data_IF_391768120192
#
_entry.id   IF_391768120192
#
_cell.length_a   1.000
_cell.length_b   1.000
_cell.length_c   1.000
_cell.angle_alpha   90.00
_cell.angle_beta   90.00
_cell.angle_gamma   90.00
#
_symmetry.space_group_name_H-M   'P 1'
#
loop_
_entity.id
_entity.type
_entity.pdbx_description
1 polymer ?
#
# COMPACT_ATOMS: atom_id res chain seq x y z
N UNK A 1 -59.51 -8.66 18.03
CA UNK A 1 -60.51 -8.18 18.65
C UNK A 1 -60.12 -7.49 20.49
N UNK A 2 -60.17 -6.38 20.95
CA UNK A 2 -61.02 -6.07 21.80
C UNK A 2 -60.92 -7.17 23.50
N UNK A 3 -60.59 -6.24 24.17
CA UNK A 3 -60.66 -5.23 25.12
C UNK A 3 -60.20 -5.19 26.56
N UNK A 4 -60.19 -4.17 27.27
CA UNK A 4 -60.12 -3.86 28.64
C UNK A 4 -60.29 -4.24 29.98
N UNK A 5 -59.35 -3.89 30.26
CA UNK A 5 -59.33 -2.65 31.76
C UNK A 5 -59.94 -2.79 32.71
N UNK A 6 -59.72 -3.03 33.88
CA UNK A 6 -60.03 -2.56 35.27
C UNK A 6 -59.30 -2.98 36.62
N UNK A 7 -58.51 -2.07 37.10
CA UNK A 7 -59.01 -1.19 38.40
C UNK A 7 -59.23 -2.17 39.81
N UNK A 8 -58.05 -1.85 40.25
CA UNK A 8 -58.12 -2.11 41.83
C UNK A 8 -57.27 -1.96 42.97
N UNK A 9 -57.18 -0.84 43.83
CA UNK A 9 -55.83 -0.64 44.37
C UNK A 9 -55.81 -1.25 45.83
N UNK A 10 -54.75 -1.16 46.16
CA UNK A 10 -54.31 -0.46 47.77
C UNK A 10 -53.71 -2.18 48.27
N UNK A 11 -52.45 -1.71 49.00
CA UNK A 11 -52.11 -2.09 50.35
C UNK A 11 -50.94 -3.51 50.45
N UNK A 12 -49.99 -3.30 51.36
CA UNK A 12 -49.81 -4.06 51.71
C UNK A 12 -47.81 -4.84 50.93
N UNK A 13 -46.87 -4.00 51.32
CA UNK A 13 -45.74 -4.66 51.68
C UNK A 13 -44.07 -3.92 52.14
N UNK A 14 -43.91 -3.73 53.26
CA UNK A 14 -42.69 -3.40 53.56
C UNK A 14 -41.34 -5.18 52.65
N UNK A 15 -40.26 -4.82 52.71
CA UNK A 15 -39.42 -5.25 52.15
C UNK A 15 -39.10 -6.23 50.63
N UNK A 16 -38.00 -5.72 50.21
CA UNK A 16 -37.02 -5.94 49.41
C UNK A 16 -37.11 -5.61 47.82
N UNK A 17 -36.66 -4.58 47.71
CA UNK A 17 -36.25 -4.05 46.31
C UNK A 17 -34.74 -5.30 46.11
N UNK A 18 -35.37 -5.87 45.15
CA UNK A 18 -34.44 -6.68 44.64
C UNK A 18 -32.75 -5.50 44.78
N UNK A 19 -31.90 -6.12 45.43
CA UNK A 19 -30.38 -5.37 45.62
C UNK A 19 -29.92 -5.35 43.81
N UNK A 20 -30.33 -3.91 43.48
CA UNK A 20 -30.08 -3.73 41.83
C UNK A 20 -28.48 -3.94 41.98
N UNK A 21 -28.09 -4.66 40.92
CA UNK A 21 -26.76 -5.00 40.64
C UNK A 21 -26.34 -3.43 40.42
N UNK A 22 -25.24 -3.30 41.74
CA UNK A 22 -24.86 -2.28 41.64
C UNK A 22 -23.45 -2.74 41.02
N UNK A 23 -23.54 -2.10 39.27
CA UNK A 23 -22.55 -1.55 38.60
C UNK A 23 -21.59 -0.77 39.47
N UNK A 24 -20.38 -1.87 39.84
CA UNK A 24 -18.86 -1.22 40.26
C UNK A 24 -18.92 0.25 39.09
N UNK A 25 -18.88 1.27 39.12
CA UNK A 25 -18.89 2.55 38.16
C UNK A 25 -17.22 2.48 38.29
N UNK A 26 -16.23 2.15 38.91
CA UNK A 26 -15.01 1.79 38.96
C UNK A 26 -14.78 0.92 38.17
N UNK A 27 -15.07 -0.40 38.03
CA UNK A 27 -14.99 -1.69 37.31
C UNK A 27 -14.77 -1.41 36.01
N UNK A 28 -16.10 -0.77 35.43
CA UNK A 28 -16.74 -0.21 33.99
C UNK A 28 -15.41 0.72 33.52
N UNK A 29 -15.30 1.55 34.32
CA UNK A 29 -14.62 2.67 34.22
C UNK A 29 -12.77 2.09 33.87
N UNK A 30 -12.62 1.16 34.37
CA UNK A 30 -10.95 0.71 33.91
C UNK A 30 -11.09 -0.48 32.72
N UNK A 31 -11.96 -0.78 32.85
CA UNK A 31 -12.58 -2.09 31.31
C UNK A 31 -12.42 -0.98 29.99
N UNK A 32 -13.55 0.26 30.02
CA UNK A 32 -13.17 1.22 29.26
C UNK A 32 -11.88 1.78 28.61
N UNK A 33 -10.99 2.06 29.38
CA UNK A 33 -9.32 2.53 29.57
C UNK A 33 -8.76 0.96 28.78
N UNK A 34 -8.82 0.36 29.56
CA UNK A 34 -8.22 -0.81 28.63
C UNK A 34 -8.40 -1.13 27.13
N UNK A 35 -9.61 -0.94 27.19
CA UNK A 35 -10.40 -1.60 25.48
C UNK A 35 -9.87 -0.28 24.51
N UNK A 36 -9.95 1.00 25.31
CA UNK A 36 -8.96 2.44 24.53
C UNK A 36 -7.45 1.95 23.96
N UNK A 37 -7.15 1.41 25.36
CA UNK A 37 -5.49 1.58 25.34
C UNK A 37 -5.30 0.24 24.34
N UNK A 38 -6.08 -0.88 24.23
CA UNK A 38 -6.03 -2.02 23.45
C UNK A 38 -6.62 -1.55 22.07
N UNK A 39 -6.92 -0.72 21.58
CA UNK A 39 -7.25 -0.01 20.16
C UNK A 39 -6.11 0.92 20.16
N UNK A 40 -5.83 1.49 20.51
CA UNK A 40 -4.87 2.55 20.23
C UNK A 40 -3.46 1.73 19.91
N UNK A 41 -3.04 0.81 20.72
CA UNK A 41 -1.55 0.09 20.30
C UNK A 41 -2.09 -0.58 19.02
N UNK A 42 -2.84 -1.42 18.95
CA UNK A 42 -3.49 -2.09 17.36
C UNK A 42 -3.35 -0.97 16.36
N UNK A 43 -4.37 -0.37 16.46
CA UNK A 43 -4.11 1.15 15.08
C UNK A 43 -2.44 2.06 15.22
N UNK A 44 -1.64 2.14 15.95
CA UNK A 44 -0.23 2.21 15.73
C UNK A 44 0.60 1.07 15.15
N UNK A 45 0.22 -0.14 15.80
CA UNK A 45 0.92 -1.23 14.98
C UNK A 45 0.31 -1.07 13.34
N UNK A 46 -0.96 -0.82 13.16
CA UNK A 46 -0.87 -0.63 11.41
C UNK A 46 -0.48 0.31 11.04
N UNK A 47 -0.52 1.07 11.33
CA UNK A 47 0.32 3.18 10.91
C UNK A 47 1.71 2.46 10.37
N UNK A 48 2.43 1.95 11.68
CA UNK A 48 3.88 1.67 11.74
C UNK A 48 3.91 0.78 10.04
N UNK A 49 3.01 0.17 10.04
CA UNK A 49 3.23 -1.58 8.91
C UNK A 49 2.75 -1.18 7.90
N UNK A 50 2.14 0.22 7.95
CA UNK A 50 1.60 1.00 6.18
C UNK A 50 2.65 1.62 6.21
N UNK A 51 3.48 2.56 7.16
CA UNK A 51 4.71 3.31 6.75
C UNK A 51 5.62 2.59 6.35
N UNK A 52 6.08 1.14 6.73
CA UNK A 52 7.23 0.34 6.52
C UNK A 52 6.86 0.06 4.97
N UNK A 53 5.67 -0.22 4.49
CA UNK A 53 5.35 -0.76 3.33
C UNK A 53 5.25 0.60 2.20
N UNK A 54 4.92 1.74 2.58
CA UNK A 54 5.33 2.58 1.68
C UNK A 54 6.73 3.31 1.31
N UNK A 55 7.28 3.15 2.20
CA UNK A 55 8.98 2.61 2.60
C UNK A 55 9.66 2.45 1.25
N UNK A 56 8.99 1.05 1.53
CA UNK A 56 9.90 -0.46 0.81
C UNK A 56 9.08 -0.21 -0.70
N UNK A 57 7.84 0.37 -1.25
CA UNK A 57 7.09 1.12 -2.48
C UNK A 57 8.14 2.09 -3.05
N UNK A 58 8.71 3.18 -2.48
CA UNK A 58 9.30 4.17 -2.46
C UNK A 58 10.80 3.63 -3.51
N UNK A 59 11.05 2.73 -2.16
CA UNK A 59 12.64 2.26 -2.64
C UNK A 59 12.72 1.12 -3.71
N UNK A 60 11.64 0.71 -3.82
CA UNK A 60 11.25 -0.28 -5.24
C UNK A 60 11.16 0.82 -6.79
N UNK A 61 10.51 1.65 -6.11
CA UNK A 61 10.03 2.49 -7.15
C UNK A 61 11.24 3.38 -8.08
N UNK A 62 12.37 3.78 -6.92
CA UNK A 62 13.30 3.92 -7.54
C UNK A 62 14.60 3.28 -8.05
N UNK A 63 14.37 1.92 -7.81
CA UNK A 63 15.33 1.02 -8.19
C UNK A 63 14.36 0.73 -9.62
N UNK A 64 13.48 0.66 -10.25
CA UNK A 64 12.72 0.02 -11.36
C UNK A 64 13.02 1.19 -11.96
N UNK A 65 12.62 2.51 -11.67
CA UNK A 65 13.24 3.77 -12.37
C UNK A 65 14.34 3.84 -13.17
N UNK A 66 15.58 3.19 -12.32
CA UNK A 66 17.12 3.33 -12.87
C UNK A 66 17.33 2.25 -13.75
N UNK A 67 16.70 1.04 -13.46
CA UNK A 67 16.26 -0.07 -14.38
C UNK A 67 15.80 0.43 -15.32
N UNK A 68 14.79 0.82 -15.85
CA UNK A 68 13.98 1.69 -16.97
C UNK A 68 14.77 2.45 -17.91
N UNK A 69 15.82 3.73 -16.99
CA UNK A 69 16.89 4.15 -18.18
C UNK A 69 18.02 3.24 -18.38
N UNK A 70 18.33 2.42 -17.88
CA UNK A 70 19.22 1.49 -18.54
C UNK A 70 18.53 0.58 -19.21
N UNK A 71 17.35 -0.12 -19.42
CA UNK A 71 17.15 -0.85 -20.77
C UNK A 71 16.37 -0.43 -21.73
N UNK A 72 16.63 1.45 -21.20
CA UNK A 72 15.79 2.37 -22.83
C UNK A 72 17.24 2.30 -23.56
N UNK A 73 18.01 3.13 -22.72
CA UNK A 73 19.83 3.08 -22.98
C UNK A 73 19.85 2.17 -24.07
N UNK A 74 20.10 0.97 -23.43
CA UNK A 74 20.52 -0.78 -23.95
C UNK A 74 19.69 -1.10 -25.78
N UNK A 75 17.99 -0.17 -25.42
CA UNK A 75 17.61 -0.68 -26.06
C UNK A 75 17.80 0.70 -27.39
N UNK A 76 17.87 1.50 -27.21
CA UNK A 76 18.44 2.50 -27.88
C UNK A 76 20.00 1.95 -29.09
N UNK A 77 20.61 1.87 -28.40
CA UNK A 77 22.19 1.04 -28.73
C UNK A 77 22.01 -0.08 -29.46
N UNK A 78 20.84 -1.21 -29.19
CA UNK A 78 20.58 -2.33 -30.30
C UNK A 78 19.59 -1.65 -31.35
N UNK A 79 18.94 -0.75 -31.25
CA UNK A 79 18.24 -0.11 -32.53
C UNK A 79 19.21 0.59 -33.73
N UNK A 80 20.62 0.65 -32.98
CA UNK A 80 20.92 2.02 -33.84
C UNK A 80 22.46 0.87 -34.56
N UNK A 81 22.56 0.19 -33.66
CA UNK A 81 23.34 -1.55 -34.35
C UNK A 81 22.67 -1.82 -35.58
N UNK A 82 21.80 -2.18 -35.30
CA UNK A 82 20.67 -3.06 -36.15
C UNK A 82 20.44 -1.86 -37.37
N UNK A 83 20.06 -0.70 -37.44
CA UNK A 83 20.18 0.09 -38.23
C UNK A 83 21.07 0.37 -39.03
N UNK A 84 22.34 0.59 -38.14
CA UNK A 84 24.10 0.72 -39.28
C UNK A 84 24.27 -0.58 -39.70
N UNK A 85 24.14 -1.79 -39.08
CA UNK A 85 23.86 -3.00 -40.22
C UNK A 85 22.91 -2.89 -41.43
N UNK A 86 21.93 -2.55 -41.18
CA UNK A 86 20.60 -2.98 -42.35
C UNK A 86 21.17 -1.95 -43.43
N UNK A 87 21.66 -0.46 -43.27
CA UNK A 87 22.40 0.52 -43.93
C UNK A 87 23.47 -0.36 -45.00
N UNK A 88 24.44 -1.20 -43.96
CA UNK A 88 25.78 -1.92 -44.53
C UNK A 88 25.44 -2.44 -45.42
N UNK A 89 24.29 -3.43 -45.16
CA UNK A 89 23.84 -4.54 -46.20
C UNK A 89 23.31 -4.22 -47.42
N UNK A 90 22.33 -3.18 -47.12
CA UNK A 90 21.70 -2.52 -48.86
C UNK A 90 22.59 -2.28 -49.65
N UNK A 91 23.57 -1.09 -49.09
CA UNK A 91 24.76 -1.13 -50.12
C UNK A 91 25.21 -1.50 -50.57
N UNK A 92 26.07 -2.72 -49.48
CA UNK A 92 26.40 -4.17 -50.03
C UNK A 92 25.82 -5.16 -51.45
N UNK A 93 24.63 -5.14 -50.98
CA UNK A 93 23.55 -6.25 -52.05
C UNK A 93 23.26 -5.09 -53.63
N UNK A 94 23.24 -3.48 -53.18
CA UNK A 94 23.71 -2.94 -54.22
C UNK A 94 24.79 -2.93 -55.31
N UNK A 95 25.91 -3.81 -54.86
CA UNK A 95 27.33 -4.09 -55.62
C UNK A 95 28.08 -5.05 -55.95
N UNK A 96 27.19 -6.05 -55.62
CA UNK A 96 27.35 -7.86 -55.79
C UNK A 96 27.08 -8.25 -56.97
N UNK A 97 26.06 -7.79 -57.95
CA UNK A 97 25.92 -8.29 -59.46
C UNK A 97 26.53 -8.30 -60.40
N UNK A 98 28.29 -7.77 -60.05
CA UNK A 98 29.41 -7.53 -61.01
C UNK A 98 30.02 -9.06 -61.30
N UNK A 99 30.54 -9.77 -61.71
CA UNK A 99 31.53 -10.98 -62.17
C UNK A 99 31.80 -12.04 -61.08
N UNK A 100 30.76 -12.57 -61.68
CA UNK A 100 30.93 -14.44 -61.31
C UNK A 100 31.80 -14.88 -62.43
N UNK A 101 32.87 -14.79 -62.47
CA UNK A 101 33.30 -15.33 -63.81
C UNK A 101 33.57 -16.88 -63.32
N UNK A 102 33.57 -17.78 -64.78
CA UNK A 102 33.69 -19.71 -64.45
C UNK A 102 34.68 -20.40 -64.13
N UNK A 103 34.52 -21.29 -62.93
CA UNK A 103 35.16 -22.65 -63.68
C UNK A 103 36.81 -23.27 -62.57
N UNK A 104 36.63 -22.55 -61.56
CA UNK A 104 38.16 -23.35 -60.82
C UNK A 104 37.19 -23.34 -59.35
N UNK A 105 38.06 -24.46 -58.47
CA UNK A 105 37.34 -25.24 -57.45
C UNK A 105 38.11 -24.34 -56.80
N UNK A 106 39.25 -23.52 -56.86
CA UNK A 106 39.41 -22.35 -55.75
C UNK A 106 38.04 -21.57 -55.47
N UNK A 107 37.60 -21.17 -56.33
CA UNK A 107 35.95 -20.31 -56.97
C UNK A 107 34.96 -20.98 -55.74
N UNK A 108 34.57 -22.66 -55.94
CA UNK A 108 33.60 -23.45 -55.11
C UNK A 108 34.32 -23.18 -53.63
N UNK A 109 35.58 -23.63 -53.43
CA UNK A 109 35.46 -23.19 -51.82
C UNK A 109 35.20 -21.74 -50.74
N UNK A 110 35.57 -20.73 -52.18
CA UNK A 110 35.45 -19.20 -51.37
C UNK A 110 33.98 -18.80 -51.84
N UNK A 111 33.04 -19.17 -52.53
CA UNK A 111 31.82 -19.32 -52.42
C UNK A 111 31.20 -20.02 -51.08
N UNK A 112 31.72 -21.39 -50.70
CA UNK A 112 31.54 -22.46 -49.56
C UNK A 112 31.56 -21.04 -47.94
N UNK A 113 32.89 -20.44 -47.96
CA UNK A 113 33.46 -19.56 -47.12
C UNK A 113 32.43 -18.74 -47.34
N UNK A 114 31.93 -18.22 -48.07
CA UNK A 114 30.87 -16.65 -48.43
C UNK A 114 29.19 -17.34 -47.72
N UNK A 115 29.07 -18.14 -48.33
CA UNK A 115 27.93 -18.54 -47.69
C UNK A 115 27.63 -18.83 -46.39
N UNK A 116 28.48 -19.68 -45.71
CA UNK A 116 28.86 -19.84 -43.99
C UNK A 116 28.82 -18.40 -43.28
N UNK A 117 29.41 -17.52 -43.88
CA UNK A 117 29.86 -16.01 -43.13
C UNK A 117 28.44 -15.39 -43.60
N UNK A 118 27.64 -15.58 -44.99
CA UNK A 118 26.46 -15.01 -44.76
C UNK A 118 25.60 -15.41 -43.89
N UNK A 119 25.15 -16.43 -43.86
CA UNK A 119 24.68 -17.49 -42.75
C UNK A 119 24.39 -17.15 -41.36
N UNK A 120 25.93 -17.12 -41.07
CA UNK A 120 26.60 -16.66 -39.46
C UNK A 120 25.70 -15.29 -39.55
N UNK A 121 25.98 -14.39 -39.87
CA UNK A 121 25.75 -12.92 -40.06
C UNK A 121 24.11 -12.96 -40.22
N UNK A 122 23.26 -13.57 -40.92
CA UNK A 122 21.78 -13.97 -40.77
C UNK A 122 21.51 -14.37 -39.07
N UNK A 123 22.03 -15.52 -38.81
CA UNK A 123 21.69 -15.69 -37.61
C UNK A 123 22.05 -14.96 -36.06
N UNK A 124 23.05 -14.02 -36.46
CA UNK A 124 23.79 -12.88 -35.37
C UNK A 124 22.39 -12.01 -35.79
N UNK A 125 21.96 -11.66 -36.90
CA UNK A 125 21.01 -10.58 -36.79
C UNK A 125 19.52 -10.86 -36.49
N UNK A 126 19.07 -12.01 -36.58
CA UNK A 126 18.18 -12.54 -36.27
C UNK A 126 18.14 -12.60 -34.62
N UNK A 127 19.12 -12.98 -34.03
CA UNK A 127 19.68 -12.76 -32.25
C UNK A 127 19.33 -11.39 -31.89
N UNK A 128 20.09 -10.48 -32.36
CA UNK A 128 19.77 -9.57 -32.58
C UNK A 128 18.13 -8.55 -32.01
N UNK A 129 17.57 -8.82 -33.24
CA UNK A 129 16.07 -8.90 -33.65
C UNK A 129 15.72 -9.49 -32.16
N UNK A 130 15.58 -10.53 -32.31
CA UNK A 130 15.00 -11.37 -30.95
C UNK A 130 15.40 -10.49 -29.53
N UNK A 131 16.80 -10.10 -29.21
CA UNK A 131 16.91 -9.40 -27.96
C UNK A 131 16.43 -7.77 -28.38
N UNK A 132 16.12 -7.15 -29.04
CA UNK A 132 15.69 -5.83 -29.15
C UNK A 132 14.16 -6.03 -28.58
N UNK A 133 13.17 -7.29 -29.30
CA UNK A 133 11.86 -7.29 -29.11
C UNK A 133 11.76 -8.11 -27.59
N UNK A 134 12.36 -8.58 -26.49
CA UNK A 134 12.68 -9.22 -25.89
C UNK A 134 12.48 -7.97 -24.73
N UNK A 135 13.72 -7.23 -24.84
CA UNK A 135 14.27 -6.14 -24.28
C UNK A 135 12.52 -4.90 -24.62
N UNK A 136 12.40 -4.67 -25.56
CA UNK A 136 10.76 -3.86 -25.46
C UNK A 136 10.16 -4.18 -24.64
N UNK A 137 9.74 -5.83 -24.53
CA UNK A 137 8.73 -6.20 -24.14
C UNK A 137 9.16 -5.90 -22.55
N UNK A 138 10.32 -6.63 -22.37
CA UNK A 138 10.22 -6.47 -20.73
C UNK A 138 10.85 -5.00 -19.89
N UNK A 139 11.25 -3.56 -20.81
CA UNK A 139 11.15 -2.39 -20.44
C UNK A 139 8.85 -2.40 -20.31
N UNK A 140 8.23 -2.60 -21.11
CA UNK A 140 7.23 -1.92 -21.11
C UNK A 140 6.31 -2.85 -19.75
N UNK A 141 6.80 -4.36 -19.45
CA UNK A 141 6.45 -4.91 -18.38
C UNK A 141 6.82 -3.91 -17.18
N UNK A 142 7.67 -3.49 -16.95
CA UNK A 142 8.81 -2.54 -15.94
C UNK A 142 7.84 -1.40 -15.85
N UNK A 143 7.67 -0.53 -17.36
CA UNK A 143 6.69 0.42 -16.97
C UNK A 143 5.63 0.34 -16.75
N UNK A 144 4.99 -0.80 -16.45
CA UNK A 144 3.70 -1.32 -15.83
C UNK A 144 3.46 -1.56 -14.85
N UNK A 145 4.69 -1.92 -14.19
CA UNK A 145 4.99 -2.23 -12.99
C UNK A 145 5.20 -1.31 -12.17
N UNK A 146 5.73 0.22 -12.30
CA UNK A 146 5.97 1.28 -11.96
C UNK A 146 4.55 2.05 -11.64
N UNK A 147 3.90 1.65 -12.54
CA UNK A 147 2.35 2.20 -12.76
C UNK A 147 1.75 1.78 -11.88
N UNK A 148 1.57 0.64 -11.39
CA UNK A 148 1.07 -0.24 -10.46
C UNK A 148 1.68 0.24 -8.71
N UNK A 149 2.88 0.11 -8.84
CA UNK A 149 3.68 0.20 -7.68
C UNK A 149 3.44 1.79 -7.14
N UNK A 150 3.23 3.00 -8.05
CA UNK A 150 3.30 3.90 -7.80
C UNK A 150 1.25 4.22 -7.37
N UNK A 151 0.81 3.48 -7.70
CA UNK A 151 -0.88 3.48 -7.48
C UNK A 151 -0.80 2.85 -6.12
N UNK A 152 -0.26 2.00 -6.35
CA UNK A 152 -0.43 0.85 -4.49
C UNK A 152 0.56 2.12 -3.50
N UNK A 153 1.73 3.20 -3.69
CA UNK A 153 2.27 3.66 -2.85
C UNK A 153 0.57 5.17 -2.50
N UNK A 154 0.13 5.66 -3.74
CA UNK A 154 -0.69 6.43 -3.19
C UNK A 154 -2.24 6.08 -2.50
N UNK A 155 -2.33 4.60 -2.70
CA UNK A 155 -3.03 4.09 -1.70
C UNK A 155 -3.01 3.98 -0.66
N UNK A 156 -1.56 3.56 -0.31
CA UNK A 156 -0.87 3.48 1.47
C UNK A 156 -0.94 4.48 1.79
N UNK A 157 -0.22 6.22 1.02
CA UNK A 157 -0.42 6.92 1.94
C UNK A 157 -2.06 7.33 2.26
N UNK A 158 -2.96 7.32 1.41
CA UNK A 158 -4.67 7.50 1.80
C UNK A 158 -4.78 6.81 3.13
N UNK A 159 -4.94 5.46 3.25
CA UNK A 159 -4.82 4.53 4.32
C UNK A 159 -4.03 5.10 5.40
N UNK A 160 -2.48 4.93 5.38
CA UNK A 160 -1.82 6.09 6.35
C UNK A 160 -2.45 7.29 6.40
N UNK A 161 -3.31 8.32 6.37
CA UNK A 161 -4.21 9.45 6.44
C UNK A 161 -5.26 9.51 7.36
N UNK A 162 -5.69 8.20 7.21
CA UNK A 162 -7.35 7.33 7.44
C UNK A 162 -6.99 7.04 8.74
N UNK A 163 -5.97 6.46 9.39
CA UNK A 163 -4.99 5.65 10.51
C UNK A 163 -4.79 6.99 11.57
N UNK A 164 -4.11 7.71 10.76
CA UNK A 164 -3.79 8.77 11.50
C UNK A 164 -5.03 9.58 12.14
N UNK A 165 -5.71 9.78 11.15
CA UNK A 165 -7.23 10.76 11.99
C UNK A 165 -7.60 9.99 12.59
N UNK A 166 -8.54 8.38 12.87
CA UNK A 166 -8.81 7.32 13.71
C UNK A 166 -7.87 7.71 14.88
N UNK A 167 -6.57 7.27 14.94
CA UNK A 167 -5.80 7.45 16.18
C UNK A 167 -6.02 8.78 16.59
N UNK A 168 -6.17 10.18 16.24
CA UNK A 168 -6.18 11.58 16.56
C UNK A 168 -7.69 11.40 17.42
N UNK A 169 -8.71 10.56 16.61
CA UNK A 169 -9.90 10.65 17.33
C UNK A 169 -10.41 9.57 18.71
N UNK A 170 -9.56 9.22 18.52
CA UNK A 170 -9.44 8.14 19.49
C UNK A 170 -8.64 8.84 21.06
N UNK A 171 -7.57 8.93 20.45
CA UNK A 171 -6.52 9.83 22.05
C UNK A 171 -7.93 11.14 22.23
N UNK A 172 -8.69 11.92 21.57
CA UNK A 172 -9.33 12.83 22.03
C UNK A 172 -10.30 12.07 22.80
N UNK A 173 -10.95 11.18 22.30
CA UNK A 173 -12.24 10.28 23.18
C UNK A 173 -11.96 9.90 24.57
N UNK A 174 -10.77 9.44 24.28
CA UNK A 174 -9.74 8.91 25.75
C UNK A 174 -9.03 10.14 26.82
N UNK A 175 -8.84 11.00 26.12
CA UNK A 175 -8.75 12.35 26.79
C UNK A 175 -10.07 12.88 27.63
N UNK A 176 -11.11 12.74 26.56
CA UNK A 176 -12.06 13.11 27.40
C UNK A 176 -13.02 12.74 28.30
N UNK A 177 -13.19 11.45 28.48
CA UNK A 177 -13.13 10.21 29.13
C UNK A 177 -12.72 10.73 30.53
N UNK A 178 -11.46 11.04 30.34
CA UNK A 178 -10.08 11.09 31.54
C UNK A 178 -10.67 12.47 32.20
N UNK A 179 -11.04 13.30 31.47
CA UNK A 179 -11.38 14.77 32.12
C UNK A 179 -12.64 14.89 32.53
N UNK A 180 -13.82 14.14 32.01
CA UNK A 180 -15.11 13.42 33.07
C UNK A 180 -15.04 12.88 34.10
N UNK A 181 -14.41 11.69 33.92
CA UNK A 181 -13.72 11.15 35.44
C UNK A 181 -13.28 11.62 36.17
N UNK A 182 -12.57 12.81 36.07
CA UNK A 182 -11.42 13.67 37.06
C UNK A 182 -12.60 14.31 37.38
N UNK A 183 -13.43 15.14 37.07
CA UNK A 183 -14.60 16.29 37.16
C UNK A 183 -15.49 15.76 38.15
N UNK A 184 -15.86 14.17 37.60
CA UNK A 184 -16.51 13.32 38.66
C UNK A 184 -16.06 13.43 40.30
N UNK A 185 -14.75 12.82 40.14
CA UNK A 185 -14.44 12.59 41.63
C UNK A 185 -13.91 14.03 42.65
N UNK A 186 -13.22 15.18 41.70
CA UNK A 186 -14.03 16.29 42.47
C UNK A 186 -14.86 16.89 42.82
N UNK A 187 -16.28 16.50 42.48
CA UNK A 187 -17.34 16.63 42.42
C UNK A 187 -17.90 15.77 43.78
N UNK A 188 -17.74 14.41 44.13
CA UNK A 188 -17.63 13.28 44.92
C UNK A 188 -16.95 14.05 46.42
N UNK A 189 -15.37 14.64 45.75
CA UNK A 189 -14.74 15.05 46.79
C UNK A 189 -15.06 16.26 47.70
N UNK A 190 -16.05 16.96 47.11
CA UNK A 190 -17.39 18.50 47.57
C UNK A 190 -17.60 17.98 48.69
N UNK A 191 -17.19 18.43 50.15
CA UNK A 191 -17.78 18.27 51.22
C UNK A 191 -19.16 18.63 51.23
N UNK A 192 -19.95 18.40 51.62
CA UNK A 192 -21.78 18.72 52.06
C UNK A 192 -21.32 19.81 52.92
N UNK A 193 -21.96 20.73 52.60
CA UNK A 193 -21.60 22.19 53.43
C UNK A 193 -22.63 21.71 54.84
N UNK A 194 -22.28 21.70 56.12
CA UNK A 194 -23.00 20.96 57.06
C UNK A 194 -23.99 22.13 57.12
N UNK A 195 -25.65 21.77 57.46
CA UNK A 195 -26.67 22.16 57.44
C UNK A 195 -26.28 23.56 58.54
N UNK A 196 -27.00 24.33 58.28
CA UNK A 196 -26.64 25.72 59.49
C UNK A 196 -27.48 25.40 60.56
N UNK A 197 -26.92 25.26 61.42
CA UNK A 197 -27.31 24.60 62.94
C UNK A 197 -28.52 25.52 62.94
N UNK A 198 -29.48 25.26 63.54
CA UNK A 198 -30.83 25.91 63.32
C UNK A 198 -30.40 26.59 65.15
N UNK A 199 -30.70 27.67 65.11
CA UNK A 199 -30.92 28.44 66.51
C UNK A 199 -31.98 28.07 67.33
N UNK A 200 -31.78 27.19 68.55
CA UNK A 200 -32.86 27.23 69.24
C UNK A 200 -34.00 28.57 69.82
N UNK A 201 -35.00 28.25 69.48
CA UNK A 201 -35.82 29.67 69.65
C UNK A 201 -36.14 29.60 71.12
N UNK A 202 -36.66 30.92 71.62
CA UNK A 202 -36.68 31.43 73.06
C UNK A 202 -36.70 31.07 74.38
#
# INVERSE_FOLDING_TARGET
MAAVVAAGAALFATAWTPAGAQTDPVGDAEETVADARAEADRAAGNYLKLLTRAETLDADMAATEQQLEEMAARLEDLKTALRGRAATAYLRSGSTDLEFGLGSDEVALEVARRSALLNRLNESDNEVAQQLADLAEALEAKRAKLRADRAAYEKTLTLLRDEQAQLDAKLAKAQAARNTALAEQQAAQQPTAPAPSAAPPP
#
